data_IF_734667403146
#
_entry.id   IF_734667403146
#
_cell.length_a   1.000
_cell.length_b   1.000
_cell.length_c   1.000
_cell.angle_alpha   90.00
_cell.angle_beta   90.00
_cell.angle_gamma   90.00
#
_symmetry.space_group_name_H-M   'P 1'
#
loop_
_entity.id
_entity.type
_entity.pdbx_description
1 polymer ?
#
# COMPACT_ATOMS: atom_id res chain seq x y z
N UNK A 1 52.97 -2.86 -4.76
CA UNK A 1 52.87 -2.47 -6.50
C UNK A 1 51.82 -3.37 -7.18
N UNK A 2 51.15 -2.94 -7.69
CA UNK A 2 50.13 -4.06 -8.22
C UNK A 2 51.05 -4.31 -10.16
N UNK A 3 50.83 -5.33 -10.04
CA UNK A 3 52.05 -5.76 -11.41
C UNK A 3 51.01 -5.64 -12.79
N UNK A 4 51.24 -4.51 -13.68
CA UNK A 4 50.68 -4.15 -14.79
C UNK A 4 51.45 -5.18 -15.65
N UNK A 5 50.62 -5.84 -16.78
CA UNK A 5 50.95 -6.43 -17.88
C UNK A 5 50.27 -5.60 -19.09
N UNK A 6 51.58 -6.05 -19.96
CA UNK A 6 51.62 -5.03 -21.63
C UNK A 6 50.49 -6.15 -22.14
N UNK A 7 49.42 -5.66 -22.85
CA UNK A 7 48.73 -6.60 -24.07
C UNK A 7 48.55 -5.63 -24.95
N UNK A 8 48.67 -6.44 -26.57
CA UNK A 8 48.09 -5.42 -27.48
C UNK A 8 47.02 -5.63 -27.86
N UNK A 9 46.40 -4.62 -28.58
CA UNK A 9 44.79 -4.39 -28.93
C UNK A 9 44.41 -3.85 -29.79
N UNK A 10 43.41 -4.11 -30.91
CA UNK A 10 42.70 -2.70 -31.81
C UNK A 10 42.01 -2.48 -31.86
N UNK A 11 42.21 -1.25 -31.78
CA UNK A 11 40.77 -0.28 -31.44
C UNK A 11 40.80 0.61 -33.06
N UNK A 12 39.77 1.48 -33.11
CA UNK A 12 39.43 2.08 -34.18
C UNK A 12 40.62 3.54 -34.18
N UNK A 13 41.06 3.80 -35.14
CA UNK A 13 41.82 4.85 -35.08
C UNK A 13 41.59 5.64 -34.51
N UNK A 14 39.92 6.57 -34.64
CA UNK A 14 39.62 8.40 -34.32
C UNK A 14 39.31 7.47 -32.46
N UNK A 15 39.48 6.37 -31.83
CA UNK A 15 38.92 5.81 -30.33
C UNK A 15 40.90 5.82 -30.27
N UNK A 16 41.58 5.49 -30.75
CA UNK A 16 42.81 6.16 -30.09
C UNK A 16 43.40 7.24 -30.45
N UNK A 17 43.04 8.15 -31.08
CA UNK A 17 43.14 9.53 -31.54
C UNK A 17 42.42 10.40 -30.01
N UNK A 18 41.52 10.03 -29.89
CA UNK A 18 40.56 10.53 -29.06
C UNK A 18 41.13 10.46 -27.66
N UNK A 19 41.45 9.00 -27.39
CA UNK A 19 42.28 8.95 -25.98
C UNK A 19 43.98 9.96 -25.71
N UNK A 20 44.07 9.78 -26.72
CA UNK A 20 45.45 10.12 -26.68
C UNK A 20 45.34 11.58 -26.36
N UNK A 21 44.01 12.56 -27.26
CA UNK A 21 43.95 13.95 -27.41
C UNK A 21 42.85 14.25 -26.08
N UNK A 22 42.51 13.54 -25.17
CA UNK A 22 41.96 13.91 -24.01
C UNK A 22 42.32 13.53 -22.94
N UNK A 23 42.98 12.20 -22.82
CA UNK A 23 43.86 12.03 -21.07
C UNK A 23 44.09 12.67 -20.55
N UNK A 24 45.22 13.61 -20.79
CA UNK A 24 46.03 14.91 -20.03
C UNK A 24 44.58 15.38 -19.63
N UNK A 25 43.99 16.15 -20.40
CA UNK A 25 42.30 17.09 -19.87
C UNK A 25 41.64 16.58 -18.87
N UNK A 26 41.34 15.22 -19.23
CA UNK A 26 40.69 14.33 -17.84
C UNK A 26 41.77 14.20 -16.30
N UNK A 27 42.25 14.40 -16.92
CA UNK A 27 43.56 14.39 -15.06
C UNK A 27 44.21 12.93 -15.34
N UNK A 28 44.36 12.27 -16.31
CA UNK A 28 45.46 11.04 -16.45
C UNK A 28 46.79 11.41 -17.15
N UNK A 29 47.45 10.42 -16.53
CA UNK A 29 48.90 10.67 -16.82
C UNK A 29 49.71 10.12 -17.79
N UNK A 30 48.73 9.31 -18.42
CA UNK A 30 48.99 8.39 -19.77
C UNK A 30 47.90 7.82 -20.47
N UNK A 31 47.39 7.73 -21.71
CA UNK A 31 46.63 6.81 -22.66
C UNK A 31 46.49 5.64 -21.63
N UNK A 32 47.12 4.69 -21.48
CA UNK A 32 46.63 3.21 -20.56
C UNK A 32 46.02 3.67 -19.25
N UNK A 33 46.27 4.62 -18.57
CA UNK A 33 45.72 4.75 -17.30
C UNK A 33 43.73 5.11 -17.46
N UNK A 34 43.94 5.95 -18.73
CA UNK A 34 42.41 6.40 -18.95
C UNK A 34 41.73 5.51 -19.66
N UNK A 35 42.60 4.30 -20.14
CA UNK A 35 42.05 3.05 -20.92
C UNK A 35 41.75 1.83 -19.95
N UNK A 36 42.90 1.77 -18.42
CA UNK A 36 41.78 1.02 -17.64
C UNK A 36 40.90 1.99 -16.33
N UNK A 37 40.98 3.17 -16.33
CA UNK A 37 40.04 3.69 -15.82
C UNK A 37 38.69 3.47 -16.37
N UNK A 38 38.75 3.74 -17.81
CA UNK A 38 37.63 3.50 -18.68
C UNK A 38 37.03 2.04 -18.62
N UNK A 39 37.60 1.05 -18.40
CA UNK A 39 37.21 -0.30 -18.46
C UNK A 39 36.82 -0.70 -17.43
N UNK A 40 37.09 -0.11 -16.04
CA UNK A 40 36.83 -0.41 -14.63
C UNK A 40 35.18 0.40 -14.63
N UNK A 41 35.63 1.56 -15.04
CA UNK A 41 34.34 2.24 -15.00
C UNK A 41 33.04 1.71 -15.87
N UNK A 42 33.10 0.97 -16.95
CA UNK A 42 32.19 0.21 -17.37
C UNK A 42 32.02 -1.02 -16.97
N UNK A 43 32.97 -2.07 -16.66
CA UNK A 43 32.67 -3.15 -15.67
C UNK A 43 31.80 -2.79 -14.17
N UNK A 44 32.36 -1.81 -13.74
CA UNK A 44 31.63 -1.58 -12.19
C UNK A 44 30.40 -0.91 -12.06
N UNK A 45 29.58 -0.24 -13.60
CA UNK A 45 28.47 0.25 -14.12
C UNK A 45 27.79 -0.72 -14.24
N UNK A 46 28.04 -1.62 -15.33
CA UNK A 46 27.69 -2.53 -15.62
C UNK A 46 27.18 -3.39 -14.54
N UNK A 47 27.84 -4.06 -13.40
CA UNK A 47 27.94 -4.66 -11.86
C UNK A 47 26.40 -4.15 -11.40
N UNK A 48 26.56 -2.71 -11.05
CA UNK A 48 25.75 -1.86 -10.38
C UNK A 48 24.37 -1.84 -11.20
N UNK A 49 24.39 -1.92 -12.00
CA UNK A 49 22.85 -2.09 -13.41
C UNK A 49 21.98 -3.60 -13.06
N UNK A 50 23.54 -4.46 -13.07
CA UNK A 50 22.42 -6.01 -12.68
C UNK A 50 22.14 -6.10 -11.28
N UNK A 51 23.08 -5.54 -10.06
CA UNK A 51 22.64 -5.29 -8.80
C UNK A 51 21.51 -5.15 -8.30
N UNK A 52 21.10 -3.41 -8.90
CA UNK A 52 20.26 -2.24 -8.63
C UNK A 52 18.66 -3.08 -9.43
N UNK A 53 18.82 -4.39 -11.24
CA UNK A 53 17.78 -5.13 -10.79
C UNK A 53 17.00 -5.58 -10.31
N UNK A 54 18.48 -6.86 -9.66
CA UNK A 54 18.13 -7.63 -8.72
C UNK A 54 17.44 -6.90 -7.59
N UNK A 55 17.93 -5.91 -6.99
CA UNK A 55 17.39 -5.15 -5.66
C UNK A 55 16.19 -5.00 -5.54
N UNK A 56 16.11 -4.49 -6.86
CA UNK A 56 14.39 -3.73 -6.98
C UNK A 56 13.51 -4.75 -7.18
N UNK A 57 13.84 -5.75 -7.70
CA UNK A 57 12.92 -6.91 -8.14
C UNK A 57 12.33 -7.66 -6.47
N UNK A 58 13.43 -7.76 -6.07
CA UNK A 58 13.60 -8.59 -4.33
C UNK A 58 12.68 -7.18 -3.58
N UNK A 59 12.91 -6.13 -3.34
CA UNK A 59 12.10 -4.89 -2.98
C UNK A 59 10.52 -4.89 -3.34
N UNK A 60 10.38 -5.00 -4.45
CA UNK A 60 9.29 -5.09 -5.05
C UNK A 60 8.16 -6.83 -4.34
N UNK A 61 9.06 -7.51 -4.74
CA UNK A 61 8.61 -8.92 -4.29
C UNK A 61 8.12 -8.81 -2.49
N UNK A 62 9.18 -8.76 -1.02
CA UNK A 62 8.73 -8.35 -0.06
C UNK A 62 7.44 -7.21 -0.09
N UNK A 63 7.61 -6.14 -0.94
CA UNK A 63 6.12 -5.18 -0.76
C UNK A 63 5.08 -5.98 -1.01
N UNK A 64 5.01 -6.62 -1.85
CA UNK A 64 3.79 -7.29 -2.34
C UNK A 64 3.43 -8.62 -1.51
N UNK A 65 4.41 -8.95 -1.19
CA UNK A 65 4.42 -9.88 0.09
C UNK A 65 3.82 -9.34 1.70
N UNK A 66 4.45 -8.49 1.95
CA UNK A 66 4.33 -7.82 3.29
C UNK A 66 2.85 -7.46 2.97
N UNK A 67 2.28 -6.47 1.82
CA UNK A 67 0.80 -6.09 1.44
C UNK A 67 0.08 -7.17 1.73
N UNK A 68 0.34 -8.67 0.85
CA UNK A 68 -0.79 -9.16 1.36
C UNK A 68 -1.14 -10.45 2.36
N UNK A 69 -0.05 -10.28 2.94
CA UNK A 69 -0.15 -10.75 4.67
C UNK A 69 -0.62 -9.74 5.49
N UNK A 70 -0.69 -8.50 4.99
CA UNK A 70 -1.95 -7.33 6.10
C UNK A 70 -2.84 -7.29 5.70
N UNK A 71 -3.19 -7.84 4.26
CA UNK A 71 -4.73 -8.00 3.97
C UNK A 71 -5.28 -9.18 4.05
N UNK A 72 -4.92 -10.27 4.25
CA UNK A 72 -5.15 -11.25 4.90
C UNK A 72 -5.34 -11.51 6.29
N UNK A 73 -4.38 -10.26 7.06
CA UNK A 73 -4.52 -10.37 8.41
C UNK A 73 -5.45 -9.49 8.88
N UNK A 74 -5.64 -8.78 8.40
CA UNK A 74 -7.53 -7.24 8.09
C UNK A 74 -8.56 -8.34 8.14
N UNK A 75 -8.44 -8.83 7.15
CA UNK A 75 -9.59 -9.75 6.32
C UNK A 75 -10.13 -10.64 7.63
N UNK A 76 -8.92 -11.41 8.59
CA UNK A 76 -9.21 -12.23 9.36
C UNK A 76 -9.73 -11.65 10.62
N UNK A 77 -9.37 -10.62 10.95
CA UNK A 77 -9.31 -9.82 11.89
C UNK A 77 -11.18 -8.94 11.73
N UNK A 78 -11.42 -8.86 10.57
CA UNK A 78 -12.60 -8.20 10.15
C UNK A 78 -13.79 -9.05 10.06
N UNK A 79 -13.22 -9.99 9.60
CA UNK A 79 -14.19 -11.33 10.26
C UNK A 79 -14.18 -11.86 11.77
N UNK A 80 -13.82 -11.51 12.52
CA UNK A 80 -14.09 -11.84 14.73
C UNK A 80 -14.76 -10.86 14.34
N UNK A 81 -14.37 -9.09 14.47
CA UNK A 81 -15.21 -8.28 14.82
C UNK A 81 -16.88 -8.30 14.41
N UNK A 82 -16.82 -9.11 12.81
CA UNK A 82 -18.01 -9.34 12.58
C UNK A 82 -18.85 -10.09 13.39
N UNK A 83 -18.40 -11.21 13.62
CA UNK A 83 -18.73 -12.27 14.84
C UNK A 83 -19.21 -12.34 15.66
N UNK A 84 -18.36 -11.04 16.52
CA UNK A 84 -18.82 -10.88 18.07
C UNK A 84 -19.74 -9.28 18.07
N UNK A 85 -19.77 -8.80 16.36
CA UNK A 85 -20.68 -7.72 16.28
C UNK A 85 -22.33 -8.55 16.34
N UNK A 86 -22.42 -9.41 15.66
CA UNK A 86 -22.76 -10.58 15.39
C UNK A 86 -23.80 -11.18 16.82
N UNK A 87 -22.96 -11.34 17.34
CA UNK A 87 -23.34 -12.05 18.81
C UNK A 87 -23.79 -11.32 19.64
N UNK A 88 -23.61 -9.77 19.65
CA UNK A 88 -23.62 -8.67 20.12
C UNK A 88 -25.64 -8.50 19.66
N UNK A 89 -25.51 -8.42 18.67
CA UNK A 89 -26.74 -8.11 17.72
C UNK A 89 -27.83 -9.50 18.31
N UNK A 90 -27.55 -10.78 17.97
CA UNK A 90 -28.39 -11.42 18.37
C UNK A 90 -28.73 -11.46 19.81
N UNK A 91 -27.83 -11.28 20.70
CA UNK A 91 -28.06 -10.94 22.26
C UNK A 91 -29.05 -10.29 22.83
N UNK A 92 -29.37 -9.08 21.84
CA UNK A 92 -29.92 -7.78 21.75
C UNK A 92 -31.56 -8.07 21.02
N UNK A 93 -31.59 -8.52 19.94
CA UNK A 93 -32.43 -8.95 19.21
C UNK A 93 -33.06 -10.03 20.28
N UNK A 94 -32.92 -11.18 21.10
CA UNK A 94 -33.00 -11.85 22.31
C UNK A 94 -34.04 -11.05 23.22
N UNK A 95 -33.14 -10.33 23.83
CA UNK A 95 -33.26 -9.67 25.00
C UNK A 95 -34.62 -8.71 24.87
N UNK A 96 -34.82 -7.95 23.26
CA UNK A 96 -35.57 -7.31 23.08
C UNK A 96 -37.27 -7.34 22.31
N UNK A 97 -37.10 -8.90 22.57
CA UNK A 97 -37.92 -10.09 21.53
C UNK A 97 -38.02 -8.80 20.20
N UNK A 98 -37.24 -8.73 19.29
CA UNK A 98 -36.99 -7.64 17.66
C UNK A 98 -37.68 -8.91 16.94
N UNK A 99 -38.92 -8.51 16.46
CA UNK A 99 -39.83 -9.24 15.37
C UNK A 99 -39.36 -8.47 13.97
N UNK A 100 -38.96 -9.51 12.86
CA UNK A 100 -37.68 -9.72 11.96
C UNK A 100 -38.07 -8.82 10.64
N UNK A 101 -39.40 -8.17 11.08
CA UNK A 101 -39.73 -6.88 10.22
C UNK A 101 -38.73 -5.74 10.08
N UNK A 102 -38.69 -5.41 11.90
CA UNK A 102 -38.29 -4.06 12.47
C UNK A 102 -36.93 -4.21 11.82
N UNK A 103 -35.99 -5.40 12.06
CA UNK A 103 -34.79 -5.38 11.79
C UNK A 103 -33.86 -5.05 10.19
N UNK A 104 -35.31 -5.21 9.20
CA UNK A 104 -35.04 -5.08 8.12
C UNK A 104 -35.12 -3.66 7.97
N UNK A 105 -36.17 -2.87 8.57
CA UNK A 105 -35.81 -1.44 8.31
C UNK A 105 -34.73 -0.93 8.74
N UNK A 106 -34.36 -1.57 10.20
CA UNK A 106 -33.24 -0.99 11.18
C UNK A 106 -32.13 -0.68 10.40
N UNK A 107 -31.82 -1.93 9.69
CA UNK A 107 -29.81 -2.43 8.76
C UNK A 107 -30.26 -1.49 7.96
N UNK A 108 -31.80 -0.62 7.24
CA UNK A 108 -31.59 -0.08 6.16
C UNK A 108 -31.50 1.78 6.78
N UNK A 109 -31.80 1.29 7.76
CA UNK A 109 -31.51 3.39 8.42
C UNK A 109 -30.31 3.91 8.76
N UNK A 110 -29.60 2.38 9.37
CA UNK A 110 -28.10 2.16 9.94
C UNK A 110 -27.26 2.76 8.51
N UNK A 111 -27.72 2.19 7.38
CA UNK A 111 -26.67 2.03 6.34
C UNK A 111 -26.78 3.42 5.61
N UNK A 112 -28.10 3.97 5.85
CA UNK A 112 -28.48 5.55 5.05
C UNK A 112 -27.73 6.59 5.80
N UNK A 113 -27.64 6.04 7.30
CA UNK A 113 -26.90 7.29 8.30
C UNK A 113 -25.41 7.09 8.42
N UNK A 114 -24.95 5.70 8.04
CA UNK A 114 -23.10 5.65 7.51
C UNK A 114 -23.05 6.41 6.90
N UNK A 115 -23.75 6.22 5.32
CA UNK A 115 -23.71 6.62 3.79
C UNK A 115 -23.58 8.28 4.26
N UNK A 116 -24.59 9.18 4.57
CA UNK A 116 -24.97 10.07 5.00
C UNK A 116 -23.93 11.03 5.63
N UNK A 117 -23.10 9.87 7.09
CA UNK A 117 -22.29 10.66 7.83
C UNK A 117 -20.79 10.45 7.48
N UNK A 118 -20.40 9.25 6.51
CA UNK A 118 -19.33 8.92 6.31
C UNK A 118 -18.27 8.02 7.07
N UNK A 119 -19.32 7.18 7.96
CA UNK A 119 -19.12 6.27 8.47
C UNK A 119 -18.96 6.63 10.27
N UNK A 120 -19.33 8.10 10.37
CA UNK A 120 -19.51 8.98 11.65
C UNK A 120 -21.16 8.80 12.64
N UNK A 121 -21.63 7.84 13.15
CA UNK A 121 -22.84 7.35 13.63
C UNK A 121 -22.66 8.09 14.89
N UNK A 122 -23.16 9.17 15.69
CA UNK A 122 -23.51 9.51 17.07
C UNK A 122 -24.60 9.36 17.65
N UNK A 123 -24.23 8.48 18.55
CA UNK A 123 -25.16 7.14 19.26
C UNK A 123 -26.20 8.02 19.85
N UNK A 124 -25.93 8.74 20.78
CA UNK A 124 -26.69 10.44 21.41
C UNK A 124 -28.15 11.02 20.37
N UNK A 125 -27.44 11.40 18.63
CA UNK A 125 -28.51 11.36 17.86
C UNK A 125 -29.06 10.19 17.67
N UNK A 126 -28.96 8.87 17.68
CA UNK A 126 -29.38 7.85 17.40
C UNK A 126 -30.82 7.68 18.18
N UNK A 127 -30.47 8.03 19.45
CA UNK A 127 -31.43 7.28 20.85
C UNK A 127 -32.55 8.11 20.95
N UNK A 128 -32.67 9.63 20.23
CA UNK A 128 -33.73 10.70 20.34
C UNK A 128 -34.55 10.13 18.73
N UNK A 129 -34.25 9.59 17.59
CA UNK A 129 -34.38 9.15 16.67
C UNK A 129 -35.60 7.87 17.22
N UNK A 130 -35.07 7.23 18.28
CA UNK A 130 -35.70 5.92 18.60
C UNK A 130 -37.42 5.97 19.73
N UNK A 131 -37.01 7.53 20.33
CA UNK A 131 -38.82 7.60 21.21
C UNK A 131 -39.30 8.23 19.94
N UNK A 132 -39.29 8.50 18.84
CA UNK A 132 -40.70 9.00 17.85
C UNK A 132 -40.82 7.87 17.42
N UNK A 133 -40.23 6.46 17.30
CA UNK A 133 -40.61 5.13 16.78
C UNK A 133 -41.59 4.71 18.03
N UNK A 134 -41.37 4.73 18.89
CA UNK A 134 -42.58 4.05 20.04
C UNK A 134 -43.27 5.13 20.37
N UNK A 135 -43.81 6.06 20.01
CA UNK A 135 -44.51 7.67 19.83
C UNK A 135 -45.89 7.72 18.92
N UNK A 136 -47.25 6.32 18.67
CA UNK A 136 -48.37 5.91 18.82
C UNK A 136 -48.71 5.05 19.08
N UNK A 137 -49.56 5.15 20.19
CA UNK A 137 -51.04 5.69 20.10
C UNK A 137 -51.26 7.06 21.13
N UNK A 138 -51.46 7.92 21.10
CA UNK A 138 -52.15 8.82 22.16
C UNK A 138 -53.03 10.06 20.79
N UNK A 139 -53.92 9.35 19.66
CA UNK A 139 -54.48 10.65 18.71
C UNK A 139 -55.58 10.30 19.88
N UNK A 140 -55.92 10.99 20.52
CA UNK A 140 -57.43 11.82 20.63
C UNK A 140 -59.13 10.95 19.77
N UNK A 141 -59.77 10.51 21.01
CA UNK A 141 -61.23 10.36 20.53
C UNK A 141 -61.70 11.86 21.19
N UNK A 142 -61.89 12.82 20.60
CA UNK A 142 -63.18 13.82 20.50
C UNK A 142 -64.52 13.27 20.57
N UNK A 143 -65.15 13.12 21.73
CA UNK A 143 -66.82 12.78 21.68
C UNK A 143 -67.42 13.62 22.16
N UNK A 144 -67.94 14.37 21.74
CA UNK A 144 -69.07 15.86 22.22
C UNK A 144 -68.65 16.74 22.85
#
# INVERSE_FOLDING_TARGET
>A
MSKTEKITVSLPSDTIKLADEKYAGLGFASRSELINAAIREYLSRDMMRQFTGELTEMYQKIERSEIKELEHHLSKLSYKIAVELAQIYMLLATAMELPYDVDRSLRGKAVKQVNRLKGFVPISKAVKETEGITGTEEESEDFF
#
